data_IF_101263267660
#
_entry.id   IF_101263267660
#
_cell.length_a   1.000
_cell.length_b   1.000
_cell.length_c   1.000
_cell.angle_alpha   90.00
_cell.angle_beta   90.00
_cell.angle_gamma   90.00
#
_symmetry.space_group_name_H-M   'P 1'
#
loop_
_entity.id
_entity.type
_entity.pdbx_description
1 polymer ?
#
# COMPACT_ATOMS: atom_id res chain seq x y z
N UNK A 1 -4.51 4.90 12.84
CA UNK A 1 -4.38 6.06 14.09
C UNK A 1 -4.82 7.09 13.45
N UNK A 2 -5.50 8.25 14.61
CA UNK A 2 -6.32 8.99 14.14
C UNK A 2 -5.47 9.90 15.29
N UNK A 3 -5.44 11.10 14.74
CA UNK A 3 -5.05 12.13 15.50
C UNK A 3 -5.33 13.67 15.48
N UNK A 4 -6.01 14.63 15.90
CA UNK A 4 -6.78 16.46 16.12
C UNK A 4 -5.79 16.87 17.09
N UNK A 5 -5.11 18.25 16.19
CA UNK A 5 -4.96 19.20 16.60
C UNK A 5 -5.75 20.73 16.72
N UNK A 6 -5.18 21.53 17.34
CA UNK A 6 -5.86 22.99 16.99
C UNK A 6 -5.37 23.79 17.80
N UNK A 7 -4.83 24.90 17.45
CA UNK A 7 -4.37 26.52 17.99
C UNK A 7 -4.75 27.48 17.22
N UNK A 8 -5.18 28.25 18.10
CA UNK A 8 -5.54 29.58 17.44
C UNK A 8 -6.59 29.10 16.79
N UNK A 9 -6.29 29.81 15.14
CA UNK A 9 -7.88 29.29 14.36
C UNK A 9 -7.46 28.72 13.58
N UNK A 10 -6.63 27.76 13.35
CA UNK A 10 -5.99 26.74 12.87
C UNK A 10 -6.09 25.46 13.62
N UNK A 11 -7.02 24.30 12.65
CA UNK A 11 -7.23 23.10 13.70
C UNK A 11 -6.86 22.17 12.19
N UNK A 12 -6.45 20.48 12.96
CA UNK A 12 -5.89 19.71 11.58
C UNK A 12 -6.54 18.70 12.04
N UNK A 13 -7.22 17.61 11.37
CA UNK A 13 -7.17 16.31 11.85
C UNK A 13 -6.16 15.34 10.93
N UNK A 14 -5.68 14.90 11.31
CA UNK A 14 -4.52 13.51 11.07
C UNK A 14 -5.16 12.22 11.26
N UNK A 15 -5.52 11.31 9.64
CA UNK A 15 -5.41 9.93 9.65
C UNK A 15 -4.13 9.32 8.96
N UNK A 16 -3.57 8.60 10.07
CA UNK A 16 -1.96 8.16 9.46
C UNK A 16 -2.85 6.43 9.42
N UNK A 17 -2.00 6.02 8.32
CA UNK A 17 -1.76 4.01 7.52
C UNK A 17 -0.60 3.92 7.53
N UNK A 18 -0.36 2.87 7.10
CA UNK A 18 0.91 2.07 6.89
C UNK A 18 2.12 3.07 6.51
N UNK A 19 1.31 3.62 4.78
CA UNK A 19 2.01 4.61 3.68
C UNK A 19 1.23 5.85 3.52
N UNK A 20 0.59 6.36 4.35
CA UNK A 20 0.18 7.31 3.85
C UNK A 20 -0.65 8.04 5.24
N UNK A 21 -0.57 9.28 5.45
CA UNK A 21 -0.76 10.49 6.66
C UNK A 21 -1.77 11.42 5.57
N UNK A 22 -3.04 11.31 5.65
CA UNK A 22 -4.47 11.93 5.36
C UNK A 22 -4.31 13.21 6.82
N UNK A 23 -4.38 14.08 5.61
CA UNK A 23 -4.55 16.03 6.97
C UNK A 23 -5.73 16.52 6.43
N UNK A 24 -7.02 16.55 6.84
CA UNK A 24 -7.76 17.37 7.00
C UNK A 24 -7.47 18.74 7.75
N UNK A 25 -7.65 20.24 7.53
CA UNK A 25 -7.13 21.07 7.52
C UNK A 25 -8.59 21.89 7.81
N UNK A 26 -8.53 22.62 9.12
CA UNK A 26 -9.76 23.64 8.78
C UNK A 26 -8.97 25.26 9.42
N UNK A 27 -10.17 26.29 9.44
CA UNK A 27 -9.00 27.79 9.33
C UNK A 27 -10.36 28.33 9.77
N UNK A 28 -10.98 29.10 10.88
CA UNK A 28 -11.93 30.13 11.29
C UNK A 28 -12.23 30.78 10.44
N UNK A 29 -13.08 31.09 10.32
CA UNK A 29 -14.00 32.03 9.18
C UNK A 29 -13.02 33.34 9.39
N UNK A 30 -13.10 34.39 10.92
CA UNK A 30 -12.24 35.37 10.65
C UNK A 30 -11.31 35.16 10.62
N UNK A 31 -10.34 34.69 10.35
CA UNK A 31 -9.06 34.52 9.83
C UNK A 31 -8.67 33.96 8.55
N UNK A 32 -9.85 33.93 7.47
CA UNK A 32 -9.63 33.63 6.81
C UNK A 32 -8.68 34.58 5.43
N UNK A 33 -9.33 35.98 5.82
CA UNK A 33 -8.89 37.24 5.35
C UNK A 33 -7.18 37.05 4.30
N UNK A 34 -6.45 37.29 3.49
CA UNK A 34 -5.61 37.28 2.86
C UNK A 34 -4.81 36.16 3.05
N UNK A 35 -5.37 34.66 3.38
CA UNK A 35 -4.97 33.47 3.43
C UNK A 35 -4.72 32.66 1.67
N UNK A 36 -3.65 32.92 1.41
CA UNK A 36 -3.30 31.91 -0.12
C UNK A 36 -3.08 30.60 -0.08
N UNK A 37 -3.36 30.03 0.87
CA UNK A 37 -3.36 28.33 1.24
C UNK A 37 -2.16 27.53 2.50
N UNK A 38 -1.93 26.95 2.29
CA UNK A 38 -1.23 26.25 3.27
C UNK A 38 0.26 25.27 3.18
N UNK A 39 1.27 25.74 3.94
CA UNK A 39 2.72 25.18 3.68
C UNK A 39 2.50 23.98 5.29
N UNK A 40 2.93 22.70 4.73
CA UNK A 40 3.15 21.63 5.66
C UNK A 40 4.54 21.25 5.69
N UNK A 41 5.05 21.44 6.78
CA UNK A 41 6.37 20.73 7.01
C UNK A 41 6.81 19.61 7.72
N UNK A 42 7.01 18.78 7.66
CA UNK A 42 6.59 17.21 8.15
C UNK A 42 8.51 17.26 8.83
N UNK A 43 8.20 16.50 9.97
CA UNK A 43 9.58 15.92 11.05
C UNK A 43 9.24 14.33 11.00
N UNK A 44 10.43 13.77 10.53
CA UNK A 44 10.71 12.21 10.99
C UNK A 44 10.94 12.14 12.24
N UNK A 45 10.95 11.78 13.09
CA UNK A 45 11.66 11.33 14.14
C UNK A 45 12.16 10.08 14.49
N UNK A 46 11.75 9.28 13.40
CA UNK A 46 12.60 7.97 13.48
C UNK A 46 13.80 8.19 12.46
N UNK A 47 13.75 9.00 11.33
CA UNK A 47 15.04 8.96 10.73
C UNK A 47 15.76 10.46 10.59
N UNK A 48 14.74 11.03 12.02
CA UNK A 48 15.75 12.26 12.03
C UNK A 48 15.82 13.39 10.72
N UNK A 49 14.67 13.47 9.99
CA UNK A 49 14.72 14.22 8.89
C UNK A 49 13.39 15.29 8.78
N UNK A 50 13.86 16.38 8.48
CA UNK A 50 12.69 17.99 8.84
C UNK A 50 12.74 18.59 7.29
N UNK A 51 11.44 18.39 6.68
CA UNK A 51 11.62 19.33 5.19
C UNK A 51 9.95 19.79 4.94
N UNK A 52 9.65 20.82 4.39
CA UNK A 52 8.58 21.33 3.71
C UNK A 52 7.71 20.00 2.28
N UNK A 53 6.89 19.67 2.53
CA UNK A 53 6.23 19.06 1.40
C UNK A 53 6.00 19.92 0.17
N UNK A 54 6.24 18.71 -0.78
CA UNK A 54 6.13 19.51 -2.07
C UNK A 54 4.56 18.99 -2.67
N UNK A 55 4.48 20.07 -3.73
CA UNK A 55 3.31 20.12 -4.21
C UNK A 55 3.59 20.25 -6.12
N UNK A 56 2.43 20.39 -7.20
CA UNK A 56 2.39 20.53 -8.53
C UNK A 56 2.03 21.85 -8.73
N UNK A 57 1.37 22.77 -7.85
CA UNK A 57 0.73 23.85 -8.16
C UNK A 57 1.49 24.90 -7.99
N UNK A 58 1.64 26.40 -8.88
CA UNK A 58 2.27 27.50 -8.09
C UNK A 58 1.19 28.19 -8.47
N UNK A 59 1.85 29.51 -8.41
CA UNK A 59 0.70 30.54 -8.67
C UNK A 59 1.33 31.34 -10.09
N UNK A 60 0.82 31.79 -10.68
CA UNK A 60 1.33 32.34 -11.89
C UNK A 60 2.48 33.21 -12.12
N UNK A 61 2.04 33.95 -10.67
CA UNK A 61 3.16 35.38 -10.87
C UNK A 61 4.47 34.84 -10.48
N UNK A 62 4.79 34.07 -9.88
CA UNK A 62 5.87 33.01 -9.28
C UNK A 62 5.96 31.70 -9.67
N UNK A 63 5.35 31.20 -10.79
CA UNK A 63 5.58 29.80 -11.38
C UNK A 63 6.94 30.17 -12.07
N UNK A 64 7.66 29.22 -11.95
CA UNK A 64 9.60 28.66 -12.56
C UNK A 64 9.70 28.54 -13.94
N UNK A 65 8.40 27.85 -14.61
CA UNK A 65 8.01 27.91 -16.10
C UNK A 65 8.75 26.25 -15.70
N UNK A 66 8.59 25.46 -14.57
CA UNK A 66 9.27 23.93 -14.37
C UNK A 66 8.58 22.86 -15.61
N UNK A 67 8.97 22.56 -16.05
CA UNK A 67 8.28 21.06 -16.98
C UNK A 67 7.37 20.38 -16.12
N UNK A 68 6.33 19.78 -16.89
CA UNK A 68 5.02 19.00 -16.26
C UNK A 68 5.38 18.26 -15.17
N UNK A 69 4.84 18.33 -13.78
CA UNK A 69 5.33 16.94 -12.73
C UNK A 69 6.04 17.73 -11.98
N UNK A 70 6.92 18.75 -12.41
CA UNK A 70 8.04 18.87 -11.34
C UNK A 70 7.42 19.68 -10.05
N UNK A 71 8.09 18.97 -8.93
CA UNK A 71 7.61 19.53 -7.05
C UNK A 71 8.06 20.50 -7.13
N UNK A 72 7.23 21.29 -6.35
CA UNK A 72 7.60 22.77 -5.68
C UNK A 72 7.14 22.74 -4.02
N UNK A 73 8.22 23.60 -3.22
CA UNK A 73 8.09 23.61 -1.96
C UNK A 73 6.31 24.21 -1.81
N UNK A 74 5.83 23.65 -1.06
CA UNK A 74 4.99 23.97 -0.48
C UNK A 74 5.01 25.44 0.49
N UNK A 75 6.00 25.83 0.79
CA UNK A 75 6.95 26.85 1.71
C UNK A 75 6.24 28.12 0.81
N UNK A 76 6.83 28.02 -0.63
CA UNK A 76 6.95 28.92 -1.86
C UNK A 76 5.20 29.00 -2.47
N UNK A 77 4.84 27.82 -2.77
CA UNK A 77 3.57 27.55 -3.15
C UNK A 77 2.88 26.53 -2.27
N UNK A 78 2.24 27.24 -1.53
CA UNK A 78 1.43 26.46 -0.79
C UNK A 78 0.15 25.83 -1.09
N UNK A 79 -0.74 24.89 -0.02
CA UNK A 79 -1.63 23.73 -0.91
C UNK A 79 -2.90 24.45 -0.58
N UNK A 80 -3.21 24.64 -1.78
CA UNK A 80 -5.05 25.76 -1.63
C UNK A 80 -6.06 24.84 -1.95
N UNK A 81 -6.57 24.08 -0.84
CA UNK A 81 -6.66 22.94 -0.30
C UNK A 81 -7.14 23.20 0.94
N UNK A 82 -8.69 22.43 1.52
CA UNK A 82 -8.12 21.93 3.22
C UNK A 82 -8.08 20.49 3.49
N UNK A 83 -7.38 20.25 2.18
CA UNK A 83 -6.68 18.41 2.66
C UNK A 83 -5.62 18.08 1.76
N UNK A 84 -4.72 17.62 2.28
CA UNK A 84 -3.47 16.72 1.87
C UNK A 84 -3.35 15.32 1.79
N UNK A 85 -2.62 14.64 1.19
CA UNK A 85 -2.30 13.39 1.75
C UNK A 85 -1.03 13.33 1.31
N UNK A 86 -0.01 12.91 2.45
CA UNK A 86 1.10 12.59 2.19
C UNK A 86 1.30 11.10 2.24
N UNK A 87 1.67 10.71 0.90
CA UNK A 87 1.89 9.60 -0.05
C UNK A 87 3.90 8.98 0.34
N UNK A 88 4.71 9.21 1.03
CA UNK A 88 5.46 9.15 1.39
C UNK A 88 5.91 8.81 2.46
N UNK A 89 5.30 8.89 3.51
CA UNK A 89 5.12 8.23 4.95
C UNK A 89 5.74 6.63 4.64
N UNK A 90 6.10 6.47 5.58
CA UNK A 90 6.58 4.84 6.25
C UNK A 90 5.58 4.58 7.48
N UNK A 91 5.85 3.22 7.61
CA UNK A 91 5.41 2.14 8.44
C UNK A 91 6.31 2.39 9.50
N UNK A 92 5.41 2.15 10.49
CA UNK A 92 6.40 2.38 11.92
C UNK A 92 6.59 3.12 12.15
N UNK A 93 6.66 4.77 11.51
CA UNK A 93 7.44 5.76 11.86
C UNK A 93 6.90 6.81 12.77
N UNK A 94 7.44 7.73 13.39
CA UNK A 94 6.85 8.71 14.15
C UNK A 94 6.52 9.79 13.58
N UNK A 95 5.99 10.94 13.19
CA UNK A 95 5.87 12.04 12.49
C UNK A 95 5.13 13.49 13.27
N UNK A 96 5.79 14.58 13.00
CA UNK A 96 4.80 15.49 13.40
C UNK A 96 4.94 16.29 11.80
N UNK A 97 3.59 16.91 11.83
CA UNK A 97 3.37 17.94 10.60
C UNK A 97 2.95 18.92 11.50
N UNK A 98 3.77 20.12 11.22
CA UNK A 98 3.50 21.24 10.96
C UNK A 98 3.22 22.16 9.98
N UNK A 99 1.17 22.59 10.27
CA UNK A 99 0.11 23.12 8.95
C UNK A 99 0.54 24.78 9.57
N UNK A 100 1.04 25.32 8.98
CA UNK A 100 0.88 26.87 8.75
C UNK A 100 0.33 27.80 7.67
N UNK A 101 -0.83 28.77 7.91
CA UNK A 101 -1.06 29.39 7.12
C UNK A 101 -0.37 30.35 6.64
N UNK A 102 -0.51 30.09 4.66
CA UNK A 102 0.48 30.97 4.08
C UNK A 102 -0.42 32.53 3.95
N UNK A 103 -0.17 33.95 4.26
CA UNK A 103 -0.65 34.84 4.05
C UNK A 103 -0.05 35.73 3.02
N UNK A 104 -0.67 36.92 2.63
CA UNK A 104 0.10 37.99 1.78
C UNK A 104 -0.29 37.77 0.39
N UNK A 105 0.86 37.92 -0.51
CA UNK A 105 0.53 37.69 -2.16
C UNK A 105 1.96 36.79 -2.55
N UNK A 106 1.68 35.48 -3.27
CA UNK A 106 2.29 35.01 -4.32
C UNK A 106 4.03 35.60 -3.71
N UNK A 107 4.57 36.67 -4.39
CA UNK A 107 5.64 36.94 -4.62
C UNK A 107 6.38 37.71 -3.10
N UNK A 108 5.37 37.50 -1.93
CA UNK A 108 5.84 37.60 -0.54
C UNK A 108 5.19 37.34 0.61
N UNK A 109 5.03 35.63 0.46
CA UNK A 109 4.80 34.95 1.50
C UNK A 109 4.55 35.54 3.26
N UNK A 110 4.08 35.46 3.71
CA UNK A 110 3.98 35.39 5.28
C UNK A 110 3.66 34.16 6.10
N UNK A 111 4.45 33.46 6.85
CA UNK A 111 3.43 33.18 7.54
C UNK A 111 2.76 33.43 8.90
N UNK A 112 1.58 32.54 8.47
CA UNK A 112 0.55 32.95 9.90
C UNK A 112 0.62 31.76 11.10
N UNK A 113 -0.82 31.89 11.55
CA UNK A 113 -1.66 31.35 12.33
C UNK A 113 -0.81 29.32 11.63
N UNK A 114 -0.34 28.51 12.71
CA UNK A 114 0.19 27.51 12.65
C UNK A 114 -0.33 26.58 13.66
N UNK A 115 -0.32 24.87 13.25
CA UNK A 115 -0.97 24.00 14.22
C UNK A 115 -0.03 22.84 14.01
N UNK A 116 0.31 22.23 14.79
CA UNK A 116 1.16 20.66 15.09
C UNK A 116 0.58 19.81 15.77
N UNK A 117 0.49 18.70 14.82
CA UNK A 117 -0.13 17.14 14.93
C UNK A 117 1.32 16.11 15.00
N UNK A 118 1.29 15.22 16.20
CA UNK A 118 2.15 13.90 15.94
C UNK A 118 1.08 12.91 16.31
N UNK A 119 1.84 12.13 15.04
CA UNK A 119 1.15 10.99 14.48
C UNK A 119 2.05 9.86 14.55
N UNK A 120 1.53 8.55 14.35
CA UNK A 120 2.42 7.32 14.33
C UNK A 120 1.71 6.41 13.12
N UNK A 121 2.31 5.89 12.30
CA UNK A 121 1.86 5.19 11.20
C UNK A 121 1.90 3.93 11.35
N UNK A 122 0.89 2.78 11.25
CA UNK A 122 0.76 1.27 11.62
C UNK A 122 2.40 1.05 11.35
N UNK A 123 2.32 -0.64 12.00
CA UNK A 123 3.80 -1.08 11.92
C UNK A 123 2.73 -2.37 11.56
N UNK A 124 3.24 -3.10 10.32
CA UNK A 124 2.65 -3.88 9.92
C UNK A 124 2.78 -5.60 10.35
N UNK A 125 4.17 -5.36 11.13
CA UNK A 125 4.91 -6.89 12.09
C UNK A 125 3.99 -6.90 13.03
N UNK A 126 3.66 -6.07 13.46
CA UNK A 126 2.57 -6.55 14.82
C UNK A 126 1.29 -6.13 14.69
N UNK A 127 0.15 -6.01 15.68
CA UNK A 127 -0.98 -5.66 15.92
C UNK A 127 -1.98 -6.73 15.39
N UNK A 128 -3.42 -6.42 15.18
CA UNK A 128 -3.97 -7.35 14.92
C UNK A 128 -4.61 -7.46 13.31
N UNK A 129 -3.74 -6.38 12.38
CA UNK A 129 -4.00 -6.09 11.54
C UNK A 129 -2.61 -5.44 10.66
N UNK A 130 -2.57 -5.90 9.29
CA UNK A 130 -1.57 -5.64 8.44
C UNK A 130 -2.32 -5.54 7.04
N UNK A 131 -2.63 -3.97 6.96
CA UNK A 131 -3.02 -3.91 5.50
C UNK A 131 -2.13 -3.36 4.16
N UNK A 132 -1.48 -4.04 3.49
CA UNK A 132 -0.82 -3.38 1.89
C UNK A 132 -1.76 -3.45 0.95
N UNK A 133 -1.36 -2.17 0.33
CA UNK A 133 -1.67 -1.39 -0.91
C UNK A 133 -0.67 -1.39 -1.86
N UNK A 134 -0.47 -2.01 -2.87
CA UNK A 134 0.26 -1.66 -3.43
C UNK A 134 -0.25 -0.28 -4.65
N UNK A 135 0.93 0.13 -5.32
CA UNK A 135 0.65 1.18 -6.02
C UNK A 135 0.19 0.84 -8.28
N UNK A 136 -1.11 0.52 -7.67
CA UNK A 136 -1.78 0.74 -9.24
C UNK A 136 -1.24 1.63 -10.28
N UNK A 137 -0.31 2.06 -10.51
CA UNK A 137 0.32 3.71 -10.61
C UNK A 137 1.39 3.43 -11.73
N UNK A 138 1.89 2.60 -12.26
CA UNK A 138 3.03 3.00 -13.47
C UNK A 138 2.45 3.83 -14.25
N UNK A 139 1.05 4.17 -14.64
CA UNK A 139 1.00 4.97 -15.86
C UNK A 139 1.45 6.88 -15.04
N UNK A 140 1.93 6.94 -13.81
CA UNK A 140 1.53 8.23 -12.93
C UNK A 140 2.75 9.29 -13.05
N UNK A 141 2.71 10.91 -13.07
CA UNK A 141 3.99 11.70 -13.24
C UNK A 141 4.82 11.07 -11.82
N UNK A 142 4.29 10.21 -10.95
CA UNK A 142 5.40 9.79 -9.67
C UNK A 142 6.41 9.02 -10.50
N UNK A 143 5.93 8.14 -11.37
CA UNK A 143 6.52 6.72 -11.74
C UNK A 143 7.64 7.38 -12.74
N UNK A 144 6.90 8.55 -13.66
CA UNK A 144 7.66 9.21 -14.70
C UNK A 144 8.91 9.69 -14.05
N UNK A 145 8.47 10.56 -12.55
CA UNK A 145 9.75 11.43 -12.31
C UNK A 145 10.71 10.67 -11.77
N UNK A 146 10.47 8.82 -10.88
CA UNK A 146 11.58 7.82 -10.63
C UNK A 146 12.02 7.22 -11.57
N UNK A 147 11.68 6.66 -12.34
CA UNK A 147 11.89 6.05 -13.36
C UNK A 147 11.75 5.86 -15.06
N UNK A 148 11.52 7.50 -15.09
CA UNK A 148 11.70 8.15 -16.36
C UNK A 148 11.00 7.48 -17.15
N UNK A 149 9.98 7.00 -17.34
CA UNK A 149 8.80 6.11 -17.97
C UNK A 149 9.30 4.22 -18.43
N UNK A 150 10.30 4.44 -18.16
CA UNK A 150 11.16 2.99 -18.34
C UNK A 150 10.00 1.74 -17.83
N UNK A 151 9.84 0.85 -18.39
CA UNK A 151 9.13 -0.67 -18.06
C UNK A 151 10.06 -1.09 -16.53
N UNK A 152 8.98 -1.30 -16.20
CA UNK A 152 9.30 -1.81 -14.78
C UNK A 152 10.59 -2.84 -14.65
N UNK A 153 10.40 -4.26 -15.94
CA UNK A 153 11.87 -4.78 -16.36
C UNK A 153 13.05 -4.74 -17.16
N UNK A 154 12.82 -3.15 -17.18
CA UNK A 154 14.33 -2.48 -17.72
C UNK A 154 14.71 -1.62 -16.41
N UNK A 155 14.13 -1.36 -14.84
CA UNK A 155 14.47 -0.97 -14.14
C UNK A 155 15.69 -1.58 -13.17
N UNK A 156 17.22 -1.20 -12.86
CA UNK A 156 17.64 -2.65 -12.89
C UNK A 156 17.11 -2.56 -11.11
N UNK A 157 17.91 -4.07 -10.80
CA UNK A 157 17.43 -4.10 -9.56
C UNK A 157 15.98 -4.95 -8.81
N UNK A 158 15.32 -4.93 -10.07
CA UNK A 158 14.13 -4.87 -9.63
C UNK A 158 13.36 -3.50 -8.50
N UNK A 159 13.85 -2.05 -8.76
CA UNK A 159 13.39 -1.17 -7.69
C UNK A 159 11.98 -0.77 -8.25
N UNK A 160 11.39 -1.09 -10.05
CA UNK A 160 10.34 -0.56 -10.18
C UNK A 160 9.43 -1.23 -9.44
N UNK A 161 9.44 -2.68 -9.88
CA UNK A 161 8.22 -3.95 -8.55
C UNK A 161 8.34 -3.30 -7.27
N UNK A 162 9.43 -3.69 -6.83
CA UNK A 162 9.62 -3.21 -5.16
C UNK A 162 8.93 -1.83 -4.92
N UNK A 163 9.18 -0.74 -6.09
CA UNK A 163 7.97 0.67 -5.55
C UNK A 163 6.45 0.44 -6.30
N UNK A 164 6.39 -0.53 -6.86
CA UNK A 164 4.83 -0.72 -7.54
C UNK A 164 4.41 -1.83 -6.35
N UNK A 165 5.00 -2.63 -6.09
CA UNK A 165 4.54 -3.54 -4.52
C UNK A 165 4.26 -2.96 -3.36
N UNK A 166 4.65 -1.60 -3.27
CA UNK A 166 4.50 -1.06 -1.69
C UNK A 166 4.24 -2.31 -0.40
N UNK A 167 5.32 -2.95 -0.09
CA UNK A 167 4.78 -3.75 0.81
C UNK A 167 4.03 -4.71 0.56
N UNK A 168 2.69 -5.22 -0.35
CA UNK A 168 2.21 -6.04 -1.10
C UNK A 168 2.60 -7.58 -0.90
N UNK A 169 3.89 -7.65 -2.21
CA UNK A 169 4.48 -8.76 -2.53
C UNK A 169 4.88 -9.21 -0.87
N UNK A 170 6.35 -8.37 -0.65
CA UNK A 170 7.06 -8.72 0.53
C UNK A 170 6.26 -9.02 1.77
N UNK A 171 5.11 -8.48 2.04
CA UNK A 171 4.05 -9.19 3.14
C UNK A 171 3.33 -10.32 2.90
N UNK A 172 2.79 -10.42 1.66
CA UNK A 172 2.73 -12.08 1.28
C UNK A 172 3.48 -13.02 1.56
N UNK A 173 4.51 -12.64 0.68
CA UNK A 173 5.47 -13.94 1.14
C UNK A 173 5.85 -13.82 2.53
N UNK A 174 6.21 -12.96 3.48
CA UNK A 174 6.62 -13.05 4.79
C UNK A 174 5.34 -13.75 5.28
N UNK A 175 4.42 -13.65 4.69
CA UNK A 175 3.15 -14.28 5.78
C UNK A 175 2.74 -15.94 5.24
N UNK A 176 3.70 -16.35 4.24
CA UNK A 176 3.51 -18.09 3.41
C UNK A 176 4.45 -18.31 4.34
N UNK A 177 5.86 -18.01 4.40
CA UNK A 177 6.95 -17.75 5.32
C UNK A 177 6.60 -18.02 6.91
N UNK A 178 5.79 -17.62 7.11
CA UNK A 178 5.30 -18.14 8.84
C UNK A 178 4.89 -19.85 8.77
N UNK A 179 4.77 -20.22 8.01
CA UNK A 179 4.76 -21.75 7.68
C UNK A 179 5.93 -22.93 7.47
N UNK A 180 6.44 -22.51 8.60
CA UNK A 180 8.13 -23.57 9.10
C UNK A 180 7.85 -24.66 9.89
N UNK A 181 7.77 -25.45 9.17
CA UNK A 181 8.10 -27.02 10.00
C UNK A 181 6.32 -27.65 10.26
N UNK A 182 6.49 -28.62 10.77
CA UNK A 182 5.54 -29.87 10.55
C UNK A 182 4.35 -29.45 11.54
N UNK A 183 4.92 -28.69 12.36
CA UNK A 183 3.08 -27.48 13.19
C UNK A 183 2.23 -26.31 12.25
N UNK A 184 3.08 -26.48 11.70
CA UNK A 184 2.79 -25.47 10.26
C UNK A 184 0.91 -25.77 9.29
N UNK A 185 0.63 -25.27 8.76
CA UNK A 185 -0.30 -25.33 7.89
C UNK A 185 -0.96 -24.76 6.85
N UNK A 186 -0.70 -24.71 5.36
CA UNK A 186 -1.55 -23.83 4.66
C UNK A 186 -2.59 -23.96 4.13
N UNK A 187 -3.73 -23.43 4.29
CA UNK A 187 -4.70 -23.67 3.78
C UNK A 187 -5.43 -22.23 2.84
N UNK A 188 -5.57 -21.93 1.33
CA UNK A 188 -5.14 -21.43 0.62
C UNK A 188 -6.67 -21.61 -0.54
N UNK A 189 -7.46 -20.93 -0.98
CA UNK A 189 -8.17 -20.81 -2.56
C UNK A 189 -8.09 -19.82 -3.02
N UNK A 190 -7.64 -19.74 -4.16
CA UNK A 190 -7.35 -18.63 -5.36
C UNK A 190 -7.22 -18.69 -6.60
N UNK A 191 -8.09 -17.46 -7.11
CA UNK A 191 -8.91 -17.48 -8.47
C UNK A 191 -7.63 -17.63 -9.51
N UNK A 192 -6.79 -16.71 -9.27
CA UNK A 192 -5.44 -16.43 -10.33
C UNK A 192 -4.44 -16.77 -9.38
N UNK A 193 -3.51 -17.72 -10.00
CA UNK A 193 -2.31 -18.12 -9.54
C UNK A 193 -1.59 -18.48 -10.28
N UNK A 194 -0.75 -17.32 -10.60
CA UNK A 194 0.48 -17.23 -11.59
C UNK A 194 1.83 -16.89 -11.35
N UNK A 195 1.96 -16.20 -10.06
CA UNK A 195 2.77 -15.43 -9.56
C UNK A 195 3.81 -16.21 -9.08
N UNK A 196 5.44 -16.71 -10.46
CA UNK A 196 6.11 -17.65 -9.71
C UNK A 196 6.79 -17.32 -8.65
N UNK A 197 7.32 -16.14 -8.12
CA UNK A 197 7.65 -16.26 -7.02
C UNK A 197 7.52 -16.26 -5.71
N UNK A 198 5.55 -16.46 -5.48
CA UNK A 198 4.65 -16.27 -4.62
C UNK A 198 4.37 -17.60 -4.81
N UNK A 199 4.25 -18.35 -5.64
CA UNK A 199 4.24 -20.09 -5.77
C UNK A 199 5.74 -20.77 -5.46
N UNK A 200 6.65 -20.03 -5.67
CA UNK A 200 7.91 -20.77 -4.91
C UNK A 200 7.88 -21.04 -3.38
N UNK A 201 7.28 -19.62 -2.91
CA UNK A 201 7.31 -19.20 -1.64
C UNK A 201 6.31 -20.56 -1.10
N UNK A 202 5.16 -20.89 -1.61
CA UNK A 202 4.54 -22.33 -1.14
C UNK A 202 5.01 -23.19 -0.89
N UNK A 203 5.86 -23.74 -2.11
CA UNK A 203 6.71 -24.62 -2.37
C UNK A 203 7.85 -24.95 -1.12
N UNK A 204 8.55 -23.67 -1.07
CA UNK A 204 9.05 -23.58 0.52
C UNK A 204 9.08 -24.25 1.69
N UNK A 205 7.57 -23.35 2.06
CA UNK A 205 6.77 -24.10 3.03
C UNK A 205 6.82 -25.03 2.80
N UNK A 206 6.05 -25.70 2.01
CA UNK A 206 5.86 -27.06 1.83
C UNK A 206 7.38 -28.01 2.05
N UNK A 207 8.42 -27.95 1.74
CA UNK A 207 9.25 -28.43 2.25
C UNK A 207 10.01 -28.00 3.18
N UNK A 208 9.93 -27.60 4.02
CA UNK A 208 9.87 -27.20 5.32
C UNK A 208 9.36 -28.12 6.33
N UNK A 209 8.15 -28.69 5.67
CA UNK A 209 7.48 -30.06 6.39
C UNK A 209 6.32 -29.63 6.94
N UNK A 210 5.66 -27.97 6.25
CA UNK A 210 4.49 -27.86 7.06
C UNK A 210 3.53 -28.10 5.80
N UNK A 211 2.06 -28.72 6.26
CA UNK A 211 1.03 -29.13 5.23
C UNK A 211 0.24 -28.10 4.71
N UNK A 212 0.83 -28.12 3.09
CA UNK A 212 0.38 -27.21 2.57
C UNK A 212 -1.25 -27.58 1.05
N UNK A 213 -2.16 -26.89 1.31
CA UNK A 213 -2.85 -27.09 0.47
C UNK A 213 -3.87 -25.83 -0.30
N UNK A 214 -3.58 -26.16 -1.93
CA UNK A 214 -4.19 -24.71 -2.43
C UNK A 214 -5.33 -25.40 -3.39
N UNK A 215 -6.47 -24.77 -3.48
CA UNK A 215 -7.78 -24.91 -4.23
C UNK A 215 -7.47 -23.79 -5.24
N UNK A 216 -7.29 -24.22 -6.31
CA UNK A 216 -7.06 -23.19 -7.73
C UNK A 216 -8.31 -23.50 -8.33
N UNK A 217 -8.54 -22.09 -9.17
CA UNK A 217 -9.56 -22.51 -10.31
C UNK A 217 -9.21 -22.87 -11.43
N UNK A 218 -9.83 -23.90 -11.74
CA UNK A 218 -9.49 -24.80 -12.65
C UNK A 218 -10.80 -24.88 -13.89
N UNK A 219 -11.90 -24.71 -13.93
CA UNK A 219 -13.19 -24.26 -13.91
C UNK A 219 -13.10 -24.25 -15.79
N UNK A 220 -13.29 -25.12 -16.82
CA UNK A 220 -13.41 -25.00 -17.97
C UNK A 220 -13.96 -24.10 -18.71
N UNK A 221 -13.60 -23.01 -19.51
CA UNK A 221 -14.74 -22.13 -20.06
C UNK A 221 -13.89 -21.58 -21.58
N UNK A 222 -14.66 -21.02 -22.37
CA UNK A 222 -13.92 -20.92 -23.41
C UNK A 222 -12.12 -20.25 -23.83
N UNK A 223 -11.81 -19.55 -22.97
CA UNK A 223 -10.77 -19.27 -22.86
C UNK A 223 -9.97 -20.07 -22.32
N UNK A 224 -10.24 -20.95 -21.66
CA UNK A 224 -9.65 -21.55 -20.71
C UNK A 224 -8.52 -21.18 -19.41
N UNK A 225 -9.36 -19.84 -19.04
CA UNK A 225 -8.33 -18.89 -18.22
C UNK A 225 -9.49 -18.77 -16.95
N UNK A 226 -8.78 -18.78 -15.76
CA UNK A 226 -7.35 -18.82 -15.74
C UNK A 226 -6.68 -19.85 -15.73
N UNK A 227 -7.46 -21.29 -15.19
CA UNK A 227 -7.70 -22.69 -15.69
C UNK A 227 -5.65 -23.04 -15.99
N UNK A 228 -5.35 -22.99 -16.96
CA UNK A 228 -4.57 -23.31 -18.13
C UNK A 228 -2.90 -22.67 -17.92
N UNK A 229 -3.14 -20.68 -16.99
CA UNK A 229 -2.10 -20.48 -16.77
C UNK A 229 -1.72 -20.79 -15.17
N UNK A 230 -3.07 -21.26 -14.51
CA UNK A 230 -2.69 -21.81 -12.91
C UNK A 230 -1.73 -22.66 -12.94
N UNK A 231 -1.97 -23.84 -14.43
CA UNK A 231 -1.67 -25.04 -14.53
C UNK A 231 -0.09 -24.91 -14.56
N UNK A 232 0.18 -24.20 -15.66
CA UNK A 232 1.48 -24.11 -16.21
C UNK A 232 2.57 -23.06 -15.34
N UNK A 233 1.76 -22.10 -14.34
CA UNK A 233 2.76 -21.50 -13.66
C UNK A 233 3.07 -22.84 -12.37
N UNK A 234 2.11 -23.64 -11.64
CA UNK A 234 2.03 -24.61 -10.72
C UNK A 234 2.94 -25.75 -10.93
N UNK A 235 3.17 -26.02 -12.61
CA UNK A 235 3.57 -26.90 -13.06
C UNK A 235 5.70 -26.63 -12.71
N UNK A 236 5.45 -24.81 -13.45
CA UNK A 236 6.99 -24.47 -13.96
C UNK A 236 7.53 -24.01 -11.78
N UNK A 237 6.69 -23.98 -11.10
CA UNK A 237 7.21 -23.51 -9.44
C UNK A 237 7.11 -24.97 -8.69
N UNK A 238 7.07 -26.40 -9.89
CA UNK A 238 7.31 -27.39 -9.35
C UNK A 238 6.11 -27.59 -8.08
N UNK A 239 4.87 -27.19 -7.55
CA UNK A 239 3.88 -27.12 -6.99
C UNK A 239 2.85 -28.31 -7.36
N UNK A 240 2.18 -28.66 -7.93
CA UNK A 240 1.11 -29.24 -8.80
C UNK A 240 0.76 -30.03 -8.01
N UNK A 241 1.50 -31.24 -7.21
CA UNK A 241 1.02 -31.62 -6.19
C UNK A 241 0.12 -31.28 -4.77
N UNK A 242 0.75 -29.46 -4.59
CA UNK A 242 -0.09 -28.88 -3.62
C UNK A 242 -1.09 -28.59 -4.38
N UNK A 243 -1.30 -28.68 -5.33
CA UNK A 243 -3.41 -27.71 -5.32
C UNK A 243 -3.91 -28.71 -5.84
N UNK A 244 -5.05 -28.42 -5.58
CA UNK A 244 -6.07 -29.07 -5.86
C UNK A 244 -7.49 -28.10 -7.09
N UNK A 245 -7.55 -28.70 -7.92
CA UNK A 245 -8.36 -27.77 -8.90
C UNK A 245 -9.65 -28.01 -8.82
N UNK A 246 -10.27 -26.60 -8.49
CA UNK A 246 -11.53 -26.71 -8.55
C UNK A 246 -12.19 -26.54 -10.06
N UNK A 247 -13.37 -27.34 -10.33
CA UNK A 247 -13.81 -27.65 -11.55
C UNK A 247 -15.39 -27.27 -11.21
N UNK A 248 -16.03 -27.81 -10.00
CA UNK A 248 -17.27 -27.89 -10.21
C UNK A 248 -17.94 -26.55 -9.76
N UNK A 249 -19.34 -26.87 -10.65
CA UNK A 249 -19.84 -25.73 -9.98
C UNK A 249 -20.26 -24.38 -11.36
N UNK A 250 -20.53 -24.79 -12.29
CA UNK A 250 -20.72 -24.04 -13.63
C UNK A 250 -21.36 -22.72 -13.58
N UNK A 251 -21.70 -22.25 -12.36
CA UNK A 251 -22.61 -21.51 -12.59
C UNK A 251 -21.79 -20.18 -11.66
N UNK A 252 -20.75 -20.25 -11.23
CA UNK A 252 -19.65 -19.58 -10.13
C UNK A 252 -18.58 -19.93 -9.69
N UNK A 253 -17.74 -18.72 -10.86
CA UNK A 253 -16.12 -19.20 -10.60
C UNK A 253 -15.63 -18.85 -9.38
N UNK A 254 -14.55 -19.75 -8.64
CA UNK A 254 -13.63 -19.64 -7.41
C UNK A 254 -13.23 -18.37 -7.27
N UNK A 255 -13.82 -17.28 -7.09
CA UNK A 255 -13.19 -16.13 -7.10
C UNK A 255 -12.56 -15.43 -5.80
N UNK A 256 -12.24 -16.70 -5.14
CA UNK A 256 -11.22 -16.26 -3.91
C UNK A 256 -10.07 -15.86 -3.74
N UNK A 257 -9.69 -14.58 -2.94
CA UNK A 257 -8.30 -14.74 -2.73
C UNK A 257 -7.58 -14.55 -1.23
N UNK A 258 -8.06 -15.96 -0.43
CA UNK A 258 -7.85 -15.82 0.70
C UNK A 258 -6.36 -17.27 1.32
N UNK A 259 -5.44 -16.60 2.06
CA UNK A 259 -4.49 -17.92 3.01
C UNK A 259 -5.31 -17.79 4.25
N UNK A 260 -5.48 -19.35 5.06
CA UNK A 260 -5.41 -19.85 6.15
C UNK A 260 -4.24 -20.01 6.62
N UNK A 261 -3.46 -19.48 7.79
CA UNK A 261 -2.48 -20.23 8.22
C UNK A 261 -2.67 -21.21 10.14
N UNK A 262 -2.37 -22.29 9.99
CA UNK A 262 -2.49 -23.44 11.23
C UNK A 262 -1.05 -23.16 11.55
N UNK A 263 -1.29 -23.43 13.07
CA UNK A 263 -0.36 -23.84 14.17
C UNK A 263 -1.00 -25.02 15.01
N UNK A 264 -0.71 -26.23 14.81
CA UNK A 264 -0.96 -27.71 15.24
C UNK A 264 -2.72 -27.37 14.88
N UNK A 265 -2.57 -27.57 13.94
CA UNK A 265 -3.73 -27.88 13.29
C UNK A 265 -5.20 -26.68 13.41
N UNK A 266 -4.43 -25.46 13.97
CA UNK A 266 -5.73 -24.60 14.67
C UNK A 266 -5.43 -23.29 13.76
N UNK A 267 -6.56 -22.69 12.82
CA UNK A 267 -6.22 -21.44 12.19
C UNK A 267 -5.85 -20.31 13.78
N UNK A 268 -5.07 -19.66 13.09
CA UNK A 268 -4.20 -18.25 13.93
C UNK A 268 -4.57 -17.18 13.13
N UNK A 269 -3.90 -16.93 12.07
CA UNK A 269 -4.01 -16.06 11.02
C UNK A 269 -4.64 -16.39 9.87
N UNK A 270 -5.16 -15.36 8.50
CA UNK A 270 -5.82 -15.42 7.51
C UNK A 270 -4.99 -13.82 6.55
N UNK A 271 -4.42 -14.57 5.84
CA UNK A 271 -4.21 -13.76 4.44
C UNK A 271 -5.22 -13.25 3.61
N UNK A 272 -6.25 -12.31 3.17
CA UNK A 272 -7.30 -12.25 2.78
C UNK A 272 -6.68 -10.78 1.87
N UNK A 273 -8.06 -10.33 1.05
CA UNK A 273 -7.99 -8.72 0.08
C UNK A 273 -8.37 -9.22 -1.49
N UNK A 274 -8.25 -8.04 -2.22
CA UNK A 274 -8.73 -8.04 -3.49
C UNK A 274 -7.52 -8.67 -4.60
N UNK A 275 -6.39 -9.37 -4.19
CA UNK A 275 -5.17 -9.23 -4.81
C UNK A 275 -5.43 -10.28 -5.38
N UNK A 276 -5.40 -10.83 -6.75
CA UNK A 276 -5.25 -11.76 -7.49
C UNK A 276 -3.63 -12.32 -7.74
N UNK A 277 -3.10 -13.27 -7.51
CA UNK A 277 -1.94 -13.50 -7.23
C UNK A 277 -0.96 -14.25 -9.34
N UNK A 278 -0.99 -12.55 -9.35
CA UNK A 278 -0.72 -12.30 -11.01
C UNK A 278 0.04 -11.11 -11.03
N UNK A 279 1.16 -10.50 -12.12
CA UNK A 279 1.98 -9.78 -12.33
C UNK A 279 1.30 -8.53 -11.92
N UNK A 280 0.18 -8.84 -12.67
CA UNK A 280 -0.76 -7.30 -12.53
C UNK A 280 -1.69 -7.13 -11.62
N UNK A 281 -2.28 -8.67 -11.10
CA UNK A 281 -2.58 -8.33 -9.86
C UNK A 281 -1.84 -7.60 -8.58
N UNK A 282 -0.11 -7.95 -8.94
CA UNK A 282 0.59 -7.51 -7.51
C UNK A 282 0.98 -6.41 -7.92
N UNK A 283 1.38 -5.72 -9.01
CA UNK A 283 1.99 -4.69 -9.82
C UNK A 283 1.39 -3.44 -10.13
N UNK A 284 0.26 -3.83 -11.11
CA UNK A 284 -0.61 -3.33 -12.17
C UNK A 284 -1.61 -2.59 -11.60
N UNK A 285 -2.56 -3.58 -10.87
CA UNK A 285 -4.00 -2.90 -10.43
C UNK A 285 -3.91 -2.46 -9.13
N UNK A 286 -4.76 -1.66 -8.43
CA UNK A 286 -4.98 -1.16 -7.58
C UNK A 286 -5.98 -2.17 -6.38
N UNK A 287 -4.73 -3.09 -5.67
CA UNK A 287 -5.11 -3.81 -4.85
C UNK A 287 -4.35 -4.12 -3.37
N UNK A 288 -5.54 -4.84 -2.61
CA UNK A 288 -4.76 -4.94 -1.26
C UNK A 288 -4.88 -6.19 -0.72
N UNK A 289 -3.83 -6.36 -0.05
CA UNK A 289 -3.76 -7.67 0.96
C UNK A 289 -4.01 -7.07 2.56
N UNK A 290 -4.33 -7.99 3.22
CA UNK A 290 -4.83 -7.79 4.63
C UNK A 290 -4.34 -9.27 4.99
N UNK A 291 -3.51 -9.02 6.17
CA UNK A 291 -3.30 -9.97 7.50
C UNK A 291 -4.17 -9.46 8.31
N UNK A 292 -4.92 -10.86 8.67
CA UNK A 292 -5.80 -10.48 10.16
C UNK A 292 -5.40 -11.55 11.19
N UNK A 293 -4.68 -11.07 12.23
CA UNK A 293 -4.00 -11.90 13.34
C UNK A 293 -5.16 -12.31 14.36
N UNK A 294 -6.19 -12.63 13.78
CA UNK A 294 -7.49 -13.23 14.96
C UNK A 294 -7.95 -14.65 14.48
N UNK A 295 -7.73 -15.72 15.11
CA UNK A 295 -8.00 -17.22 15.19
C UNK A 295 -9.36 -17.42 15.13
N UNK A 296 -10.37 -16.69 15.64
CA UNK A 296 -11.84 -16.29 15.00
C UNK A 296 -12.01 -16.22 13.72
N UNK A 297 -11.21 -15.17 13.30
CA UNK A 297 -11.32 -14.70 12.11
C UNK A 297 -10.99 -15.99 11.25
N UNK A 298 -9.72 -15.98 11.55
CA UNK A 298 -9.34 -17.11 10.90
C UNK A 298 -10.02 -18.64 10.78
N UNK A 299 -10.65 -18.93 11.24
CA UNK A 299 -11.42 -20.14 11.34
C UNK A 299 -12.94 -20.01 10.70
N UNK A 300 -13.28 -18.41 10.24
CA UNK A 300 -14.60 -18.38 9.79
C UNK A 300 -14.31 -18.72 7.51
N UNK A 301 -13.12 -18.70 7.36
CA UNK A 301 -12.28 -19.54 5.91
C UNK A 301 -12.36 -20.51 5.50
#
# INVERSE_FOLDING_TARGET
MKAKATKGAVSVQAIAGSYVVLLGINLSDAKRNGVLGFAIERTDHTEDERFWLKGFKTFKETDPGLPPGSLVSTLEHPIQAFFWGDFTAKPNHEYTYRIVAMRGKPKRLEQGDSVEVRVRTEDEATGTHAVYFNRGTAASQAYARKFKNRSPDQVPDGKAWTWLSRGLVEGLLAFIEQANGKRYALRAAVYEFQHLPVLQAFGAASKSGADVKIVVDAKPNSQNYPNQKNRDASDQANITALTIPRQANPSYIAHNKFIVLLEDGQPTQVWTGSTNLTTGGLYGHSNVGHVIRDPNVAASF
#
